data_IF_569487664595
#
_entry.id   IF_569487664595
#
_cell.length_a   1.000
_cell.length_b   1.000
_cell.length_c   1.000
_cell.angle_alpha   90.00
_cell.angle_beta   90.00
_cell.angle_gamma   90.00
#
_symmetry.space_group_name_H-M   'P 1'
#
loop_
_entity.id
_entity.type
_entity.pdbx_description
1 polymer ?
#
# COMPACT_ATOMS: atom_id res chain seq x y z
N UNK A 1 12.37 -25.13 -79.69
CA UNK A 1 12.90 -24.49 -78.02
C UNK A 1 11.86 -24.08 -77.97
N UNK A 2 10.44 -24.26 -77.05
CA UNK A 2 10.06 -22.77 -76.30
C UNK A 2 10.97 -23.00 -75.31
N UNK A 3 11.16 -21.30 -74.78
CA UNK A 3 11.62 -21.00 -73.61
C UNK A 3 10.41 -20.51 -72.88
N UNK A 4 9.85 -21.46 -71.57
CA UNK A 4 8.71 -20.76 -70.80
C UNK A 4 9.49 -19.69 -69.67
N UNK A 5 9.22 -18.57 -69.84
CA UNK A 5 9.26 -17.31 -69.17
C UNK A 5 8.44 -17.86 -67.86
N UNK A 6 9.61 -18.19 -66.66
CA UNK A 6 8.21 -18.23 -65.14
C UNK A 6 8.36 -16.78 -64.61
N UNK A 7 6.90 -16.42 -64.04
CA UNK A 7 7.10 -15.08 -63.41
C UNK A 7 7.07 -15.96 -61.97
N UNK A 8 7.51 -14.94 -61.42
CA UNK A 8 8.01 -15.68 -59.90
C UNK A 8 7.06 -14.34 -59.16
N UNK A 9 5.72 -14.38 -58.87
CA UNK A 9 5.16 -13.75 -57.50
C UNK A 9 5.99 -13.97 -55.79
N UNK A 10 6.77 -12.94 -55.58
CA UNK A 10 7.03 -12.74 -54.00
C UNK A 10 5.74 -12.42 -53.75
N UNK A 11 5.02 -13.31 -52.70
CA UNK A 11 3.78 -12.76 -51.60
C UNK A 11 4.92 -12.01 -50.41
N UNK A 12 4.48 -10.87 -50.05
CA UNK A 12 4.46 -10.27 -49.12
C UNK A 12 3.59 -10.40 -47.89
N UNK A 13 3.97 -11.58 -46.70
CA UNK A 13 3.51 -11.79 -45.46
C UNK A 13 3.21 -10.39 -45.03
N UNK A 14 2.26 -9.72 -44.79
CA UNK A 14 2.58 -8.20 -44.31
C UNK A 14 1.59 -9.68 -43.14
N UNK A 15 2.77 -9.56 -41.68
CA UNK A 15 1.97 -10.38 -40.49
C UNK A 15 1.68 -8.77 -40.05
N UNK A 16 0.22 -9.15 -39.95
CA UNK A 16 0.03 -7.87 -38.92
C UNK A 16 -0.16 -8.49 -37.30
N UNK A 17 0.88 -8.20 -36.53
CA UNK A 17 1.14 -8.27 -35.24
C UNK A 17 -0.22 -7.58 -35.13
N UNK A 18 -1.05 -7.70 -34.31
CA UNK A 18 -1.84 -7.19 -32.80
C UNK A 18 -0.61 -6.97 -32.07
N UNK A 19 -0.77 -5.63 -31.81
CA UNK A 19 -0.24 -5.20 -30.63
C UNK A 19 -0.70 -5.62 -29.78
N UNK A 20 -0.43 -6.66 -28.94
CA UNK A 20 -0.95 -7.38 -27.62
C UNK A 20 -0.88 -6.05 -26.64
N UNK A 21 -2.21 -5.57 -25.97
CA UNK A 21 -2.32 -4.47 -25.34
C UNK A 21 -1.81 -4.89 -24.06
N UNK A 22 -0.67 -3.76 -23.66
CA UNK A 22 0.42 -4.36 -22.49
C UNK A 22 -0.82 -4.44 -20.98
N UNK A 23 0.02 -5.21 -20.50
CA UNK A 23 -0.67 -5.96 -19.15
C UNK A 23 -0.85 -4.80 -18.32
N UNK A 24 -1.99 -4.69 -17.64
CA UNK A 24 -2.13 -3.79 -16.82
C UNK A 24 -2.74 -4.04 -15.67
N UNK A 25 -2.22 -3.82 -14.33
CA UNK A 25 -2.18 -4.62 -13.44
C UNK A 25 -2.98 -3.67 -12.11
N UNK A 26 -4.27 -3.85 -11.75
CA UNK A 26 -4.77 -2.59 -10.96
C UNK A 26 -4.48 -3.37 -9.48
N UNK A 27 -4.36 -2.14 -8.44
CA UNK A 27 -3.43 -2.24 -6.84
C UNK A 27 -4.81 -1.35 -5.97
N UNK A 28 -4.87 -1.87 -4.87
CA UNK A 28 -6.01 -1.48 -4.26
C UNK A 28 -4.92 -1.12 -3.08
N UNK A 29 -4.73 0.10 -2.45
CA UNK A 29 -3.96 0.39 -1.13
C UNK A 29 -4.70 0.93 0.08
N UNK A 30 -4.82 0.89 0.90
CA UNK A 30 -5.60 1.39 2.06
C UNK A 30 -4.42 1.86 3.14
N UNK A 31 -5.36 3.29 3.75
CA UNK A 31 -4.14 3.59 4.90
C UNK A 31 -4.80 2.85 6.59
N UNK A 32 -4.43 3.59 7.32
CA UNK A 32 -4.08 2.91 8.56
C UNK A 32 -5.22 1.84 9.06
N UNK A 33 -4.77 0.55 9.44
CA UNK A 33 -5.67 -0.62 9.91
C UNK A 33 -5.39 -0.82 11.11
N UNK A 34 -6.22 -0.49 12.13
CA UNK A 34 -6.05 -0.71 13.43
C UNK A 34 -7.00 -1.68 13.73
N UNK A 35 -6.68 -3.15 14.46
CA UNK A 35 -7.71 -4.04 14.31
C UNK A 35 -7.56 -4.24 15.75
N UNK A 36 -7.28 -3.36 16.52
CA UNK A 36 -7.42 -3.82 18.16
C UNK A 36 -8.84 -2.98 18.57
N UNK A 37 -9.13 -2.75 19.95
CA UNK A 37 -10.02 -2.03 20.61
C UNK A 37 -11.59 -2.47 19.79
N UNK A 38 -12.16 -1.55 19.43
CA UNK A 38 -13.83 -1.70 18.90
C UNK A 38 -13.45 -2.33 17.53
N UNK A 39 -12.83 -1.99 16.82
CA UNK A 39 -12.25 -3.16 15.61
C UNK A 39 -12.41 -4.61 16.02
N UNK A 40 -11.40 -4.73 17.04
CA UNK A 40 -11.43 -5.88 17.07
C UNK A 40 -12.84 -6.73 18.07
N UNK A 41 -13.47 -5.96 18.50
CA UNK A 41 -14.89 -6.18 19.01
C UNK A 41 -15.59 -6.31 17.85
N UNK A 42 -15.74 -6.28 17.13
CA UNK A 42 -16.57 -6.01 15.81
C UNK A 42 -16.46 -7.93 14.95
N UNK A 43 -14.74 -7.84 14.91
CA UNK A 43 -14.51 -9.10 14.60
C UNK A 43 -15.15 -10.22 14.80
N UNK A 44 -14.20 -10.14 16.85
CA UNK A 44 -15.15 -10.74 17.82
C UNK A 44 -16.73 -11.45 17.78
N UNK A 45 -17.48 -10.23 17.61
CA UNK A 45 -18.59 -10.76 17.16
C UNK A 45 -19.14 -10.96 15.91
N UNK A 46 -18.36 -11.34 15.12
CA UNK A 46 -18.81 -12.05 13.90
C UNK A 46 -18.69 -11.44 12.68
N UNK A 47 -18.22 -10.14 13.01
CA UNK A 47 -18.95 -9.13 12.18
C UNK A 47 -17.80 -8.56 11.09
N UNK A 48 -17.66 -8.17 9.60
CA UNK A 48 -16.32 -8.07 9.15
C UNK A 48 -16.29 -6.51 9.05
N UNK A 49 -15.29 -5.88 9.79
CA UNK A 49 -15.07 -4.38 9.35
C UNK A 49 -14.67 -3.65 7.80
N UNK A 50 -14.06 -4.64 6.89
CA UNK A 50 -14.33 -4.45 5.91
C UNK A 50 -15.12 -4.55 4.76
N UNK A 51 -15.96 -5.03 5.20
CA UNK A 51 -17.44 -5.71 4.36
C UNK A 51 -17.74 -4.75 3.74
N UNK A 52 -17.76 -2.83 4.09
CA UNK A 52 -18.56 -2.08 3.16
C UNK A 52 -17.79 -1.84 1.54
N UNK A 53 -16.43 -2.40 1.74
CA UNK A 53 -15.11 -2.00 0.67
C UNK A 53 -15.24 -3.75 -0.03
N UNK A 54 -16.08 -4.37 0.61
CA UNK A 54 -14.98 -5.85 0.16
C UNK A 54 -15.50 -5.93 -1.31
N UNK A 55 -16.55 -5.52 -2.23
CA UNK A 55 -16.44 -5.58 -3.51
C UNK A 55 -15.32 -4.38 -4.14
N UNK A 56 -14.84 -3.14 -3.79
CA UNK A 56 -14.06 -2.48 -3.99
C UNK A 56 -12.54 -2.96 -3.99
N UNK A 57 -12.07 -3.96 -2.83
CA UNK A 57 -11.20 -4.40 -2.58
C UNK A 57 -11.10 -5.58 -3.88
N UNK A 58 -11.89 -6.41 -3.84
CA UNK A 58 -11.78 -7.94 -4.92
C UNK A 58 -11.47 -7.86 -6.22
N UNK A 59 -11.52 -6.22 -6.63
CA UNK A 59 -11.97 -5.63 -7.73
C UNK A 59 -10.36 -4.82 -8.44
N UNK A 60 -9.54 -4.83 -7.32
CA UNK A 60 -7.93 -5.30 -7.76
C UNK A 60 -7.14 -6.66 -8.02
N UNK A 61 -6.44 -6.26 -8.98
CA UNK A 61 -5.16 -7.42 -8.59
C UNK A 61 -4.58 -7.63 -8.05
N UNK A 62 -4.11 -6.98 -6.84
CA UNK A 62 -3.24 -6.48 -5.45
C UNK A 62 -3.88 -5.86 -4.71
N UNK A 63 -4.22 -6.18 -3.24
CA UNK A 63 -4.78 -5.06 -2.50
C UNK A 63 -3.46 -5.29 -1.01
N UNK A 64 -3.24 -4.41 -1.00
CA UNK A 64 -2.63 -3.77 0.65
C UNK A 64 -3.00 -2.70 1.25
N UNK A 65 -2.88 -2.80 2.88
CA UNK A 65 -3.11 -2.16 3.75
C UNK A 65 -1.57 -1.85 4.68
N UNK A 66 -1.74 -0.66 5.24
CA UNK A 66 -0.82 -0.28 6.54
C UNK A 66 -1.20 -1.25 8.10
N UNK A 67 -1.05 -1.94 7.83
CA UNK A 67 -1.22 -2.65 10.29
C UNK A 67 -0.33 -2.03 10.91
N UNK A 68 -0.99 -1.09 11.42
CA UNK A 68 -0.47 -0.40 12.48
C UNK A 68 -1.19 -0.82 13.86
N UNK A 69 -0.87 -1.86 14.25
CA UNK A 69 -1.10 -2.98 15.50
C UNK A 69 -0.23 -4.36 15.26
N UNK A 70 0.37 -4.73 16.35
CA UNK A 70 0.64 -6.19 16.66
C UNK A 70 -0.55 -7.04 16.95
N UNK A 71 -0.85 -7.72 16.10
CA UNK A 71 -1.07 -9.38 16.28
C UNK A 71 -0.44 -10.11 16.94
N UNK A 72 -0.27 -10.37 18.14
CA UNK A 72 -0.51 -11.39 19.19
C UNK A 72 -1.03 -11.47 20.43
N UNK A 73 -0.78 -12.38 20.85
CA UNK A 73 -0.58 -12.52 22.43
C UNK A 73 -0.03 -13.22 23.29
N UNK A 74 1.09 -12.58 22.90
CA UNK A 74 2.30 -12.46 23.42
C UNK A 74 3.13 -11.29 23.73
N UNK A 75 4.11 -11.12 24.52
CA UNK A 75 4.92 -9.59 24.82
C UNK A 75 3.29 -8.81 25.79
N UNK A 76 4.27 -7.61 26.48
CA UNK A 76 4.46 -7.19 27.26
C UNK A 76 3.51 -5.15 26.42
N UNK A 77 2.74 -4.47 26.86
CA UNK A 77 2.76 -3.03 26.43
C UNK A 77 4.62 -2.64 26.63
N UNK A 78 4.60 -1.55 25.72
CA UNK A 78 5.66 -0.58 25.96
C UNK A 78 5.07 0.28 27.15
N UNK A 79 5.92 0.19 28.64
CA UNK A 79 4.94 1.22 29.48
C UNK A 79 5.07 2.16 29.42
N UNK A 80 6.09 3.45 28.62
CA UNK A 80 5.93 4.40 28.26
C UNK A 80 5.31 4.95 27.66
N UNK A 81 4.63 4.21 26.24
CA UNK A 81 4.20 4.54 25.18
C UNK A 81 2.50 4.84 25.46
N UNK A 82 1.82 5.81 25.29
CA UNK A 82 0.75 6.29 25.99
C UNK A 82 -0.22 5.84 24.68
N UNK A 83 -0.04 4.65 23.66
CA UNK A 83 -0.74 4.05 23.02
C UNK A 83 -0.23 3.05 22.61
N UNK A 84 -1.08 1.69 22.87
CA UNK A 84 -0.37 0.42 22.60
C UNK A 84 -1.21 -0.28 22.02
N UNK A 85 -1.16 -0.47 20.94
CA UNK A 85 -2.67 -1.63 20.20
C UNK A 85 -2.05 -3.01 19.79
N UNK A 86 -3.04 -3.75 20.71
CA UNK A 86 -2.72 -5.31 19.98
C UNK A 86 -4.45 -6.17 19.92
N UNK A 87 -4.10 -6.45 18.53
CA UNK A 87 -4.99 -7.31 17.63
C UNK A 87 -4.77 -8.60 18.42
N UNK A 88 -6.14 -9.39 18.51
CA UNK A 88 -5.88 -10.97 18.84
C UNK A 88 -6.02 -11.55 17.21
N UNK A 89 -4.69 -12.59 17.70
CA UNK A 89 -4.80 -13.31 16.02
C UNK A 89 -6.26 -13.96 15.41
N UNK A 90 -6.91 -13.71 15.95
CA UNK A 90 -8.52 -14.34 15.50
C UNK A 90 -9.02 -12.77 14.16
N UNK A 91 -8.16 -12.09 13.87
CA UNK A 91 -8.15 -10.85 13.18
C UNK A 91 -7.90 -11.58 11.39
N UNK A 92 -6.74 -12.12 11.79
CA UNK A 92 -6.02 -12.68 10.65
C UNK A 92 -6.74 -13.05 9.17
N UNK A 93 -7.99 -14.02 9.37
CA UNK A 93 -8.76 -14.34 8.91
C UNK A 93 -9.08 -13.56 7.54
N UNK A 94 -9.72 -12.32 8.79
CA UNK A 94 -10.53 -11.23 8.27
C UNK A 94 -9.63 -10.29 7.17
N UNK A 95 -8.11 -10.31 7.44
CA UNK A 95 -7.47 -9.66 6.82
C UNK A 95 -6.77 -9.87 5.47
N UNK A 96 -6.47 -11.75 5.54
CA UNK A 96 -6.53 -12.66 4.84
C UNK A 96 -7.47 -12.70 3.38
N UNK A 97 -8.83 -12.19 3.92
CA UNK A 97 -9.92 -12.65 3.17
C UNK A 97 -9.82 -11.11 1.72
N UNK A 98 -9.21 -9.82 2.67
CA UNK A 98 -9.60 -8.26 1.73
C UNK A 98 -8.17 -8.20 1.29
N UNK A 99 -6.85 -8.63 1.85
CA UNK A 99 -5.47 -7.95 1.53
C UNK A 99 -4.31 -9.56 1.31
N UNK A 100 -3.46 -9.12 0.52
CA UNK A 100 -2.13 -9.76 -0.50
C UNK A 100 -1.58 -9.67 0.73
N UNK A 101 -1.05 -8.78 0.90
CA UNK A 101 -0.09 -8.42 1.87
C UNK A 101 -0.28 -6.99 3.21
N UNK A 102 0.61 -7.21 4.00
CA UNK A 102 0.66 -5.41 4.80
C UNK A 102 1.93 -4.97 4.88
N UNK A 103 1.83 -3.75 4.85
CA UNK A 103 2.85 -2.98 5.54
C UNK A 103 3.11 -2.84 7.05
N UNK A 104 4.59 -3.19 7.53
CA UNK A 104 4.34 -3.39 8.71
C UNK A 104 5.28 -2.49 9.07
N UNK A 105 5.72 -1.06 8.46
CA UNK A 105 6.79 -0.24 8.76
C UNK A 105 5.83 0.81 9.47
N UNK A 106 5.83 1.14 10.33
CA UNK A 106 4.98 1.94 11.47
C UNK A 106 5.13 2.13 12.90
N UNK A 107 5.08 3.01 13.67
CA UNK A 107 4.92 3.64 15.18
C UNK A 107 4.70 2.47 16.03
N UNK A 108 3.55 1.55 15.56
CA UNK A 108 3.14 0.72 16.75
C UNK A 108 3.22 -0.69 16.27
N UNK A 109 3.83 -1.07 15.73
CA UNK A 109 4.68 -2.18 15.25
C UNK A 109 5.62 -3.15 16.33
N UNK A 110 5.58 -2.09 17.18
CA UNK A 110 6.69 -2.73 18.10
C UNK A 110 5.92 -2.48 19.49
N UNK A 111 4.95 -1.78 19.63
CA UNK A 111 3.96 -2.00 20.99
C UNK A 111 4.02 -2.98 22.21
N UNK A 112 3.85 -4.08 21.52
CA UNK A 112 4.34 -5.28 22.68
C UNK A 112 5.78 -6.26 22.87
N UNK A 113 7.06 -5.28 22.20
CA UNK A 113 8.45 -5.60 22.13
C UNK A 113 8.74 -6.74 20.75
N UNK A 114 9.93 -6.96 20.77
CA UNK A 114 10.20 -7.89 19.84
C UNK A 114 9.59 -9.18 19.86
N UNK A 115 9.73 -9.89 20.67
CA UNK A 115 8.67 -11.29 20.81
C UNK A 115 7.29 -11.30 20.16
N UNK A 116 6.69 -10.32 20.36
CA UNK A 116 5.08 -10.11 20.03
C UNK A 116 5.17 -9.73 18.63
N UNK A 117 6.11 -9.04 18.03
CA UNK A 117 6.49 -9.00 16.98
C UNK A 117 7.63 -10.00 15.94
N UNK A 118 7.87 -10.74 16.55
CA UNK A 118 8.51 -12.09 15.55
C UNK A 118 6.80 -12.87 15.85
N UNK A 119 6.59 -13.01 16.76
CA UNK A 119 5.39 -13.97 16.56
C UNK A 119 3.98 -13.53 15.63
N UNK A 120 3.56 -11.93 15.41
CA UNK A 120 3.06 -11.56 14.17
C UNK A 120 3.57 -12.05 13.02
N UNK A 121 4.79 -11.98 12.49
CA UNK A 121 5.40 -12.37 11.84
C UNK A 121 4.83 -13.47 11.32
N UNK A 122 5.70 -14.86 12.42
CA UNK A 122 5.13 -16.18 11.86
C UNK A 122 3.66 -16.55 12.02
N UNK A 123 2.84 -15.46 12.52
CA UNK A 123 1.26 -16.00 12.18
C UNK A 123 0.98 -15.44 11.08
N UNK A 124 1.47 -14.30 10.34
CA UNK A 124 0.95 -13.74 9.09
C UNK A 124 1.73 -15.14 8.08
N UNK A 125 2.68 -15.27 7.94
CA UNK A 125 3.40 -16.44 7.17
C UNK A 125 2.57 -17.52 7.49
N UNK A 126 1.85 -18.02 8.42
CA UNK A 126 1.29 -19.17 8.44
C UNK A 126 -0.48 -19.38 7.77
N UNK A 127 -0.37 -18.02 7.70
CA UNK A 127 -2.22 -17.75 6.87
C UNK A 127 -1.69 -17.19 5.53
N UNK A 128 -0.56 -16.96 5.23
CA UNK A 128 0.02 -16.81 3.43
C UNK A 128 -0.13 -15.28 3.47
N UNK A 129 -0.26 -14.35 4.72
CA UNK A 129 -0.59 -13.43 4.23
C UNK A 129 0.87 -12.36 4.23
N UNK A 130 1.54 -12.31 3.16
CA UNK A 130 2.58 -11.33 2.72
C UNK A 130 2.48 -9.98 3.35
N UNK A 131 4.39 -9.66 3.63
CA UNK A 131 4.16 -8.52 4.25
C UNK A 131 5.55 -8.30 4.17
N UNK A 132 6.25 -6.48 4.50
CA UNK A 132 7.16 -6.02 4.33
C UNK A 132 7.50 -5.04 4.82
N UNK A 133 8.57 -3.96 5.21
CA UNK A 133 8.46 -3.20 6.29
C UNK A 133 9.22 -3.90 7.96
N UNK A 134 9.23 -4.85 7.99
CA UNK A 134 9.28 -5.69 9.35
C UNK A 134 10.11 -6.81 9.29
N UNK A 135 11.02 -7.82 10.01
CA UNK A 135 11.90 -8.70 9.59
C UNK A 135 12.23 -9.43 10.77
N UNK A 136 12.38 -10.47 10.99
CA UNK A 136 13.66 -10.95 11.84
C UNK A 136 14.63 -10.41 12.31
N UNK A 137 14.98 -9.81 11.60
CA UNK A 137 16.63 -9.01 11.62
C UNK A 137 16.77 -7.87 10.79
N UNK A 138 17.50 -6.83 10.53
CA UNK A 138 17.41 -6.23 9.80
C UNK A 138 17.38 -6.00 8.02
N UNK A 139 18.17 -6.97 8.04
CA UNK A 139 18.06 -7.37 6.27
C UNK A 139 16.71 -7.91 6.05
N UNK A 140 16.27 -8.66 6.63
CA UNK A 140 14.37 -8.73 6.15
C UNK A 140 13.41 -7.89 6.73
N UNK A 141 13.97 -6.85 7.39
CA UNK A 141 13.07 -5.38 7.45
C UNK A 141 13.14 -4.87 6.30
N UNK A 142 14.02 -4.46 5.81
CA UNK A 142 14.49 -3.89 4.33
C UNK A 142 13.96 -4.85 3.12
N UNK A 143 13.37 -5.81 2.99
CA UNK A 143 13.78 -6.58 1.94
C UNK A 143 12.20 -6.43 1.25
N UNK A 144 11.84 -6.29 -0.23
CA UNK A 144 10.97 -5.70 -0.56
C UNK A 144 9.69 -7.20 -0.43
N UNK A 145 8.30 -7.05 -0.68
CA UNK A 145 7.12 -8.12 -1.09
C UNK A 145 7.02 -7.78 -2.30
N UNK A 146 7.62 -9.51 -2.76
CA UNK A 146 7.59 -8.80 -4.47
C UNK A 146 6.48 -10.32 -5.10
N UNK A 147 5.36 -9.39 -5.75
CA UNK A 147 4.18 -10.45 -6.30
C UNK A 147 4.35 -9.58 -7.95
N UNK A 148 4.07 -11.44 -8.76
CA UNK A 148 3.85 -10.99 -10.15
C UNK A 148 2.66 -11.57 -10.35
N UNK A 149 2.00 -10.18 -11.04
CA UNK A 149 0.58 -10.33 -11.73
C UNK A 149 0.34 -10.15 -13.11
N UNK A 150 -0.01 -10.90 -14.05
CA UNK A 150 -0.04 -10.66 -15.60
C UNK A 150 1.22 -10.07 -16.16
N UNK A 151 2.37 -10.70 -15.72
CA UNK A 151 3.77 -10.56 -16.13
C UNK A 151 4.55 -9.25 -15.43
N UNK A 152 3.97 -8.92 -14.93
CA UNK A 152 4.66 -7.67 -14.22
C UNK A 152 4.95 -7.30 -12.55
N UNK A 153 6.36 -7.63 -12.43
CA UNK A 153 6.91 -7.63 -11.33
C UNK A 153 6.96 -7.02 -10.40
N UNK A 154 6.11 -6.37 -9.12
CA UNK A 154 6.38 -5.20 -8.96
C UNK A 154 6.42 -5.89 -7.05
N UNK A 155 7.81 -4.50 -6.30
CA UNK A 155 7.87 -4.92 -5.37
C UNK A 155 7.48 -3.73 -4.57
N UNK A 156 7.46 -4.14 -3.36
CA UNK A 156 6.81 -2.85 -2.04
C UNK A 156 8.04 -3.13 -0.95
N UNK A 157 8.21 -1.85 -0.63
CA UNK A 157 8.83 -1.59 0.68
C UNK A 157 8.04 -0.86 1.47
N UNK A 158 8.12 -0.56 2.36
CA UNK A 158 7.84 0.08 3.48
C UNK A 158 8.81 0.44 4.68
N UNK A 159 8.31 1.71 5.37
CA UNK A 159 9.65 2.14 6.25
C UNK A 159 8.63 3.34 6.99
N UNK A 160 9.05 3.36 8.57
CA UNK A 160 8.79 4.32 9.58
C UNK A 160 9.75 5.37 9.95
N UNK A 161 9.09 6.60 9.92
CA UNK A 161 9.82 7.78 9.99
C UNK A 161 9.86 8.55 11.61
N UNK A 162 8.26 7.89 12.57
CA UNK A 162 7.72 8.54 13.36
C UNK A 162 8.09 7.23 14.68
N UNK A 163 8.22 8.05 15.19
CA UNK A 163 9.09 7.78 16.82
C UNK A 163 7.97 6.47 17.41
N UNK A 164 8.70 5.48 18.29
CA UNK A 164 10.35 5.38 19.16
C UNK A 164 11.03 4.97 17.56
N UNK A 165 11.89 5.50 17.25
CA UNK A 165 13.05 4.65 16.63
C UNK A 165 13.86 3.27 17.41
N UNK A 166 12.86 2.51 18.32
CA UNK A 166 13.36 1.74 19.49
C UNK A 166 13.01 0.38 18.81
N UNK A 167 11.76 0.80 18.04
CA UNK A 167 11.39 -0.76 17.05
C UNK A 167 11.70 -0.86 15.71
N UNK A 168 13.11 -0.47 15.65
CA UNK A 168 14.16 -0.69 14.19
C UNK A 168 14.46 -2.00 14.30
N UNK A 169 14.51 -2.99 13.42
CA UNK A 169 15.46 -3.86 13.32
C UNK A 169 17.21 -4.06 13.68
N UNK A 170 17.56 -4.62 14.15
CA UNK A 170 18.50 -4.60 13.84
C UNK A 170 19.44 -5.81 13.39
N UNK A 171 20.85 -5.99 13.17
CA UNK A 171 21.52 -7.08 12.94
C UNK A 171 20.95 -9.15 13.35
N UNK A 172 20.68 -8.81 14.80
CA UNK A 172 20.02 -10.01 14.72
C UNK A 172 18.73 -9.92 15.59
N UNK A 173 17.88 -8.90 15.51
CA UNK A 173 16.95 -8.05 16.06
C UNK A 173 15.39 -7.94 15.48
N UNK A 174 14.12 -8.64 15.97
CA UNK A 174 13.11 -8.73 14.67
C UNK A 174 12.60 -6.83 15.33
N UNK A 175 12.31 -6.31 13.99
CA UNK A 175 11.65 -5.00 14.45
C UNK A 175 11.60 -4.15 12.80
N UNK A 176 10.83 -3.09 12.70
CA UNK A 176 10.35 -2.59 11.44
C UNK A 176 11.59 -1.70 10.82
N UNK A 177 11.43 -1.65 9.10
CA UNK A 177 12.52 -0.79 8.76
C UNK A 177 12.45 0.51 9.05
N UNK A 178 13.09 1.17 9.20
CA UNK A 178 13.71 2.69 9.07
C UNK A 178 13.74 3.66 8.02
N UNK A 179 13.24 4.92 7.89
CA UNK A 179 13.82 5.08 6.71
C UNK A 179 15.05 6.04 6.88
N UNK A 180 16.04 5.88 7.08
CA UNK A 180 17.37 6.27 6.63
C UNK A 180 16.98 6.54 5.17
N UNK A 181 17.67 7.37 4.58
CA UNK A 181 17.62 8.27 3.41
C UNK A 181 18.61 7.48 2.07
N UNK A 182 19.74 7.33 2.88
CA UNK A 182 20.76 6.04 1.84
C UNK A 182 20.43 4.69 2.21
N UNK A 183 19.76 4.48 2.93
CA UNK A 183 19.49 2.95 3.03
C UNK A 183 18.18 2.61 2.53
N UNK A 184 17.38 3.42 2.68
CA UNK A 184 15.96 3.35 1.22
C UNK A 184 16.51 3.57 -0.14
N UNK A 185 17.16 4.98 -0.37
CA UNK A 185 17.44 4.84 -1.55
C UNK A 185 18.52 3.10 -2.46
N UNK A 186 19.32 2.76 -1.12
CA UNK A 186 19.71 1.65 -1.48
C UNK A 186 18.89 0.48 -1.96
N UNK A 187 17.44 0.23 -0.97
CA UNK A 187 16.90 -0.83 -1.14
C UNK A 187 15.83 -0.67 -2.47
N UNK A 188 15.76 0.51 -2.83
CA UNK A 188 14.82 0.74 -4.21
C UNK A 188 16.03 0.28 -5.24
N UNK A 189 16.88 0.93 -5.37
CA UNK A 189 17.74 0.73 -6.58
C UNK A 189 18.39 -0.99 -6.17
N UNK A 190 18.42 -2.04 -4.82
CA UNK A 190 18.36 -3.13 -4.73
C UNK A 190 17.30 -4.20 -5.43
N UNK A 191 16.03 -3.24 -5.34
CA UNK A 191 14.73 -3.87 -5.73
C UNK A 191 14.26 -3.95 -7.35
N UNK A 192 15.11 -3.08 -8.01
CA UNK A 192 15.06 -2.84 -9.63
C UNK A 192 16.30 -3.68 -9.68
N UNK A 193 17.36 -3.50 -9.29
CA UNK A 193 18.72 -4.35 -10.26
C UNK A 193 19.26 -5.59 -9.95
N UNK A 194 18.97 -5.99 -8.53
CA UNK A 194 19.52 -7.38 -8.20
C UNK A 194 17.87 -7.94 -7.86
N UNK A 195 16.73 -7.32 -6.96
CA UNK A 195 15.63 -8.44 -7.23
C UNK A 195 14.88 -8.26 -8.47
N UNK A 196 15.20 -7.66 -9.55
CA UNK A 196 14.59 -7.35 -10.55
C UNK A 196 12.84 -7.54 -10.99
N UNK A 197 13.04 -6.16 -9.86
CA UNK A 197 11.61 -5.74 -10.20
C UNK A 197 11.41 -4.31 -11.57
N UNK A 198 9.99 -5.18 -11.99
CA UNK A 198 9.56 -3.90 -13.30
C UNK A 198 9.41 -2.75 -12.00
N UNK A 199 8.84 -2.74 -11.34
CA UNK A 199 8.28 -1.56 -10.62
C UNK A 199 8.15 -1.48 -9.12
N UNK A 200 8.87 -0.65 -8.61
CA UNK A 200 8.69 -0.65 -7.10
C UNK A 200 7.99 0.54 -6.09
N UNK A 201 7.22 0.19 -5.55
CA UNK A 201 6.38 0.94 -4.80
C UNK A 201 6.38 1.12 -2.91
N UNK A 202 7.68 2.18 -2.96
CA UNK A 202 7.59 2.52 -1.32
C UNK A 202 5.87 2.83 -0.51
N UNK A 203 6.09 2.07 0.66
CA UNK A 203 4.65 2.92 1.60
C UNK A 203 5.42 3.28 2.99
N UNK A 204 5.30 4.59 3.13
CA UNK A 204 5.73 5.21 4.70
C UNK A 204 5.09 5.83 5.29
N UNK A 205 5.02 5.63 6.59
CA UNK A 205 4.81 5.90 7.85
C UNK A 205 5.50 6.96 8.42
N UNK A 206 4.76 8.38 8.62
CA UNK A 206 5.67 9.58 8.22
C UNK A 206 4.74 10.77 8.27
N UNK A 207 5.14 11.81 8.80
CA UNK A 207 4.73 13.34 8.98
C UNK A 207 4.31 13.29 10.57
N UNK A 208 3.65 14.56 10.61
CA UNK A 208 3.02 15.07 12.23
C UNK A 208 1.70 14.64 11.58
N UNK A 209 0.95 13.71 13.14
CA UNK A 209 -0.59 13.46 13.10
C UNK A 209 -1.25 14.79 13.06
N UNK A 210 -2.09 14.85 12.66
CA UNK A 210 -3.50 16.26 12.27
C UNK A 210 -3.22 16.78 11.51
N UNK A 211 -1.76 16.67 11.11
CA UNK A 211 -1.61 17.71 9.87
C UNK A 211 -2.41 17.20 8.48
N UNK A 212 -3.30 18.30 7.97
CA UNK A 212 -3.81 18.28 6.75
C UNK A 212 -2.78 17.94 5.70
N UNK A 213 -1.56 18.68 5.59
CA UNK A 213 -0.83 19.10 4.60
C UNK A 213 0.83 18.74 4.53
N UNK A 214 1.64 17.77 3.75
CA UNK A 214 2.55 17.29 3.52
C UNK A 214 3.51 17.94 4.03
N UNK A 215 4.65 17.96 4.87
CA UNK A 215 5.75 18.76 5.29
C UNK A 215 6.96 18.47 4.68
N UNK A 216 7.34 19.57 4.73
CA UNK A 216 8.83 19.75 3.54
C UNK A 216 9.46 18.43 3.47
N UNK A 217 9.76 17.71 4.85
CA UNK A 217 10.51 16.46 5.22
C UNK A 217 10.00 15.40 4.28
N UNK A 218 8.49 15.44 4.05
CA UNK A 218 7.69 14.37 3.50
C UNK A 218 8.17 14.54 2.13
N UNK A 219 7.78 15.54 1.63
CA UNK A 219 8.52 16.15 0.08
C UNK A 219 10.17 15.51 -0.57
N UNK A 220 11.01 16.39 0.64
CA UNK A 220 11.97 15.87 0.53
C UNK A 220 12.50 14.13 0.31
N UNK A 221 11.77 13.67 1.19
CA UNK A 221 12.00 12.03 1.23
C UNK A 221 10.90 11.20 -0.16
N UNK A 222 10.23 11.87 -0.16
CA UNK A 222 9.72 11.31 -1.38
C UNK A 222 9.98 11.05 -2.89
N UNK A 223 10.45 12.63 -3.09
CA UNK A 223 11.00 12.78 -4.22
C UNK A 223 12.41 12.13 -4.33
N UNK A 224 13.21 12.00 -3.22
CA UNK A 224 14.68 11.02 -3.01
C UNK A 224 14.25 9.53 -3.66
N UNK A 225 12.80 9.26 -3.44
CA UNK A 225 12.88 7.56 -3.68
C UNK A 225 12.44 7.98 -4.46
N UNK A 226 11.23 8.64 -5.70
CA UNK A 226 11.27 8.92 -6.92
C UNK A 226 12.51 8.76 -7.82
N UNK A 227 13.82 9.71 -7.39
CA UNK A 227 14.99 9.65 -8.13
C UNK A 227 15.55 8.48 -7.95
N UNK A 228 15.70 7.56 -6.91
CA UNK A 228 16.16 6.21 -6.77
C UNK A 228 15.98 5.48 -7.60
N UNK A 229 14.36 5.71 -8.15
CA UNK A 229 13.89 4.78 -9.35
C UNK A 229 12.51 4.08 -8.61
N UNK A 230 12.04 4.45 -7.73
CA UNK A 230 10.45 4.28 -7.45
C UNK A 230 9.51 5.27 -8.32
N UNK A 231 8.30 3.89 -8.92
CA UNK A 231 7.24 4.69 -9.50
C UNK A 231 6.04 5.36 -9.02
N UNK A 232 6.02 5.23 -7.31
CA UNK A 232 4.90 5.60 -6.77
C UNK A 232 4.93 5.96 -5.24
N UNK A 233 4.90 7.31 -4.58
CA UNK A 233 5.11 6.71 -3.29
C UNK A 233 3.76 6.85 -2.60
N UNK A 234 3.46 5.91 -1.56
CA UNK A 234 2.64 5.95 -0.71
C UNK A 234 2.59 6.68 0.59
N UNK A 235 1.69 7.02 1.25
CA UNK A 235 2.01 7.40 2.85
C UNK A 235 1.01 7.13 3.54
N UNK A 236 0.88 6.65 5.33
CA UNK A 236 -0.23 7.16 6.25
C UNK A 236 1.05 7.61 7.18
N UNK A 237 -0.09 7.48 8.53
CA UNK A 237 0.35 7.72 9.24
C UNK A 237 0.08 9.49 9.95
N UNK A 238 -0.28 10.61 9.57
CA UNK A 238 -0.90 11.56 10.16
C UNK A 238 -2.49 11.09 10.47
N UNK A 239 -3.33 10.16 10.24
CA UNK A 239 -4.62 10.01 10.67
C UNK A 239 -5.73 10.69 9.80
N UNK A 240 -4.94 11.52 8.66
CA UNK A 240 -5.48 12.41 8.02
C UNK A 240 -4.95 12.50 6.47
N UNK A 241 -6.02 12.58 5.42
CA UNK A 241 -5.97 12.87 4.35
C UNK A 241 -4.75 13.91 3.94
N UNK A 242 -3.17 13.47 3.18
CA UNK A 242 -3.29 14.39 2.92
C UNK A 242 -2.69 14.70 1.46
N UNK A 243 -2.56 16.15 0.98
CA UNK A 243 -2.36 16.50 -0.37
C UNK A 243 -0.92 15.11 -1.39
N UNK A 244 -1.34 15.43 -2.73
CA UNK A 244 -0.68 14.68 -3.54
C UNK A 244 -0.02 15.53 -4.75
N UNK A 245 1.01 14.91 -4.77
CA UNK A 245 2.35 15.38 -5.85
C UNK A 245 2.72 14.73 -6.91
N UNK A 246 2.79 15.18 -8.35
CA UNK A 246 3.41 14.79 -9.45
C UNK A 246 4.66 15.24 -9.26
N UNK A 247 5.59 14.21 -9.63
CA UNK A 247 7.37 14.83 -9.10
C UNK A 247 7.85 13.23 -10.27
N UNK A 248 8.31 13.77 -11.53
CA UNK A 248 9.25 13.24 -12.75
C UNK A 248 7.78 12.33 -13.35
N UNK A 249 6.61 12.71 -13.40
CA UNK A 249 5.55 12.06 -13.89
C UNK A 249 5.15 10.51 -13.34
N UNK A 250 5.42 10.46 -11.93
CA UNK A 250 5.13 9.62 -10.78
C UNK A 250 4.23 10.19 -9.65
N UNK A 251 3.50 9.72 -9.37
CA UNK A 251 2.60 10.12 -8.30
C UNK A 251 2.80 9.89 -6.62
N UNK A 252 2.84 10.75 -5.56
CA UNK A 252 3.01 10.80 -4.66
C UNK A 252 1.90 11.23 -3.59
N UNK A 253 1.93 10.28 -3.17
CA UNK A 253 0.64 10.56 -1.98
C UNK A 253 0.93 10.53 -0.54
N UNK A 254 0.73 11.61 -0.58
CA UNK A 254 1.55 12.01 1.08
C UNK A 254 0.78 11.27 2.89
N UNK A 255 -0.46 10.90 2.29
CA UNK A 255 -1.25 10.17 3.26
C UNK A 255 -2.42 9.53 2.99
N UNK A 256 -2.86 8.24 3.20
CA UNK A 256 -4.32 8.06 2.67
C UNK A 256 -5.39 8.41 4.15
N UNK A 257 -4.60 8.68 4.83
CA UNK A 257 -5.65 8.78 6.34
C UNK A 257 -5.86 7.57 6.82
N UNK A 258 -6.37 7.31 7.54
CA UNK A 258 -7.22 6.13 8.24
C UNK A 258 -8.46 4.95 7.10
N UNK A 259 -7.92 3.88 7.39
CA UNK A 259 -8.78 3.16 6.99
C UNK A 259 -10.30 2.11 7.89
N UNK A 260 -9.04 1.32 9.09
CA UNK A 260 -9.89 0.89 9.89
C UNK A 260 -9.65 1.57 11.24
N UNK A 261 -10.09 1.86 12.03
CA UNK A 261 -8.95 2.93 13.39
C UNK A 261 -10.49 3.39 14.02
N UNK A 262 -10.34 3.18 15.15
CA UNK A 262 -11.52 4.27 15.71
C UNK A 262 -10.66 5.07 17.32
N UNK A 263 -11.19 6.07 18.00
CA UNK A 263 -11.13 6.53 18.86
C UNK A 263 -10.41 7.91 18.58
N UNK A 264 -11.25 8.71 17.11
CA UNK A 264 -10.86 9.94 16.87
C UNK A 264 -12.40 10.42 16.88
N UNK A 265 -12.72 11.79 17.66
CA UNK A 265 -13.72 12.78 17.40
C UNK A 265 -13.73 13.62 16.36
N UNK A 266 -12.82 13.73 15.81
CA UNK A 266 -12.20 14.22 14.62
C UNK A 266 -12.80 14.17 12.95
N UNK A 267 -13.57 14.85 12.21
CA UNK A 267 -14.18 14.25 10.96
C UNK A 267 -13.01 13.95 9.66
N UNK A 268 -11.79 15.11 10.13
CA UNK A 268 -10.85 14.58 9.30
C UNK A 268 -10.23 13.11 9.80
N UNK A 269 -9.95 12.81 10.74
CA UNK A 269 -9.70 11.62 11.08
C UNK A 269 -10.61 10.49 11.09
N UNK A 270 -11.55 10.47 10.42
CA UNK A 270 -12.49 9.73 10.41
C UNK A 270 -12.81 9.64 8.86
N UNK A 271 -11.79 10.45 7.95
CA UNK A 271 -12.07 10.46 6.41
C UNK A 271 -10.61 9.72 6.27
N UNK A 272 -10.76 9.07 5.24
CA UNK A 272 -9.83 8.21 4.75
C UNK A 272 -10.10 7.70 3.28
N UNK A 273 -8.53 7.69 2.79
CA UNK A 273 -8.73 6.79 0.88
C UNK A 273 -8.28 5.54 0.63
N UNK A 274 -9.37 5.13 0.13
CA UNK A 274 -8.75 3.62 -0.45
C UNK A 274 -8.13 4.09 -1.78
N UNK A 275 -7.03 4.05 -1.92
CA UNK A 275 -6.32 4.32 -3.28
C UNK A 275 -6.31 3.07 -4.34
N UNK A 276 -6.73 3.67 -5.61
CA UNK A 276 -6.76 2.46 -6.70
C UNK A 276 -5.90 2.89 -7.63
N UNK A 277 -4.94 2.19 -7.94
CA UNK A 277 -3.65 2.28 -9.43
C UNK A 277 -3.57 1.80 -10.53
N UNK A 278 -3.90 1.68 -11.69
CA UNK A 278 -3.70 0.88 -12.62
C UNK A 278 -1.80 1.43 -13.19
N UNK A 279 -1.43 -0.05 -13.26
CA UNK A 279 0.06 0.25 -13.63
C UNK A 279 0.27 -0.75 -14.75
N UNK A 280 1.07 0.07 -15.85
CA UNK A 280 1.82 -1.00 -16.74
C UNK A 280 3.37 -0.95 -16.48
N UNK A 281 3.80 -1.36 -17.45
CA UNK A 281 5.30 -1.48 -17.76
C UNK A 281 6.34 -0.43 -17.48
N UNK A 282 6.11 0.74 -17.58
CA UNK A 282 6.02 2.25 -17.64
C UNK A 282 5.99 2.71 -16.12
N UNK A 283 4.80 2.43 -15.29
CA UNK A 283 4.66 2.73 -14.12
C UNK A 283 3.54 3.13 -13.77
N UNK A 284 3.14 3.97 -12.97
CA UNK A 284 1.41 4.27 -12.76
C UNK A 284 0.71 5.01 -13.69
N UNK A 285 0.20 4.13 -14.75
CA UNK A 285 -0.83 4.68 -15.82
C UNK A 285 -1.98 5.92 -15.43
N UNK A 286 -2.62 5.40 -14.47
CA UNK A 286 -3.55 6.18 -13.49
C UNK A 286 -3.84 5.98 -12.36
N UNK A 287 -4.43 6.92 -11.71
CA UNK A 287 -4.77 6.39 -10.07
C UNK A 287 -5.87 7.37 -9.58
N UNK A 288 -6.93 6.76 -8.58
CA UNK A 288 -7.91 7.74 -7.81
C UNK A 288 -8.09 7.00 -6.68
N UNK A 289 -8.78 8.08 -5.87
CA UNK A 289 -9.41 7.60 -4.71
C UNK A 289 -10.88 7.16 -4.48
N UNK A 290 -11.01 6.10 -3.80
CA UNK A 290 -12.24 6.33 -3.40
C UNK A 290 -12.33 6.59 -1.65
N UNK A 291 -13.17 8.14 -1.55
CA UNK A 291 -13.63 8.87 -0.11
C UNK A 291 -14.23 7.86 1.11
N UNK A 292 -13.46 6.88 2.45
CA UNK A 292 -14.49 6.66 3.18
C UNK A 292 -14.56 7.25 4.34
N UNK A 293 -15.58 7.30 5.09
CA UNK A 293 -16.00 7.85 6.35
C UNK A 293 -16.22 6.37 7.18
N UNK A 294 -15.05 6.79 8.20
CA UNK A 294 -15.17 5.99 9.27
C UNK A 294 -16.33 6.18 10.39
N UNK A 295 -16.93 5.32 10.67
CA UNK A 295 -18.13 5.50 11.74
C UNK A 295 -17.76 5.09 13.20
N UNK A 296 -18.24 5.05 14.20
CA UNK A 296 -17.69 4.87 15.81
C UNK A 296 -17.53 3.82 15.86
N UNK A 297 -17.41 2.61 14.98
CA UNK A 297 -17.23 1.84 15.28
C UNK A 297 -15.44 1.18 14.94
N UNK A 298 -14.96 2.01 14.19
CA UNK A 298 -14.05 1.98 13.56
C UNK A 298 -14.04 1.35 11.80
N UNK A 299 -15.17 1.32 11.33
CA UNK A 299 -16.02 0.53 10.19
C UNK A 299 -15.79 1.37 9.06
N UNK A 300 -15.35 1.49 8.09
CA UNK A 300 -15.07 2.53 6.69
C UNK A 300 -16.25 2.01 5.99
N UNK A 301 -17.08 3.35 5.46
CA UNK A 301 -18.10 3.27 4.59
C UNK A 301 -17.79 4.32 3.12
N UNK A 302 -17.61 3.66 2.32
CA UNK A 302 -17.81 4.49 1.14
C UNK A 302 -19.00 5.78 0.99
N UNK A 303 -17.73 7.22 0.83
CA UNK A 303 -18.63 8.59 1.11
C UNK A 303 -19.47 8.37 -0.25
N UNK A 304 -20.50 8.01 -0.70
CA UNK A 304 -20.97 7.91 -2.22
C UNK A 304 -21.32 9.61 -2.46
N UNK A 305 -21.32 10.90 -1.30
CA UNK A 305 -21.67 12.02 -1.99
C UNK A 305 -19.96 12.64 -2.32
N UNK A 306 -19.06 12.33 -1.48
CA UNK A 306 -17.65 12.72 -1.48
C UNK A 306 -17.24 12.63 -3.18
N UNK A 307 -16.46 13.55 -3.50
CA UNK A 307 -15.99 13.60 -5.08
C UNK A 307 -13.94 12.88 -3.97
N UNK A 308 -13.41 11.53 -4.97
CA UNK A 308 -12.17 11.36 -4.39
C UNK A 308 -11.29 12.39 -6.12
N UNK A 309 -9.97 12.00 -6.07
CA UNK A 309 -8.83 12.82 -6.45
C UNK A 309 -8.67 11.78 -7.75
N UNK A 310 -8.78 11.96 -8.75
CA UNK A 310 -7.98 11.25 -9.56
C UNK A 310 -7.00 11.51 -10.66
N UNK A 311 -6.05 11.28 -11.32
CA UNK A 311 -5.23 11.46 -12.03
C UNK A 311 -4.79 10.44 -13.11
N UNK A 312 -3.68 10.65 -14.27
CA UNK A 312 -3.71 9.80 -15.21
C UNK A 312 -2.67 10.39 -15.88
N UNK A 313 -1.47 9.58 -16.44
CA UNK A 313 -0.11 9.74 -16.70
C UNK A 313 -0.39 10.66 -18.03
N UNK A 314 0.97 11.97 -18.19
CA UNK A 314 0.05 12.82 -18.64
C UNK A 314 -0.23 14.23 -18.14
N UNK A 315 -1.36 14.12 -17.21
CA UNK A 315 -1.59 15.34 -16.62
C UNK A 315 -0.61 16.02 -15.82
N UNK A 316 -0.60 17.28 -15.53
CA UNK A 316 0.57 17.99 -14.68
C UNK A 316 -0.03 17.96 -13.46
N UNK A 317 -1.30 17.89 -12.75
CA UNK A 317 -1.71 17.49 -11.25
C UNK A 317 -3.54 16.76 -11.78
N UNK A 318 -3.31 16.43 -10.47
CA UNK A 318 -4.30 15.54 -9.85
C UNK A 318 -5.78 15.84 -10.14
N UNK A 319 -7.15 15.86 -10.25
CA UNK A 319 -8.47 16.46 -10.05
C UNK A 319 -9.73 16.06 -9.39
N UNK A 320 -10.02 16.53 -9.64
CA UNK A 320 -11.87 15.42 -8.56
C UNK A 320 -12.10 14.67 -9.98
N UNK A 321 -12.16 13.32 -9.33
CA UNK A 321 -12.76 12.23 -10.15
C UNK A 321 -14.39 12.61 -11.20
N UNK A 322 -14.52 12.39 -12.19
CA UNK A 322 -15.35 12.76 -13.19
C UNK A 322 -16.30 11.40 -12.69
N UNK A 323 -17.85 11.33 -12.52
CA UNK A 323 -18.83 10.67 -11.59
C UNK A 323 -19.08 9.56 -12.76
N UNK A 324 -18.73 10.13 -14.15
CA UNK A 324 -18.88 9.07 -14.65
C UNK A 324 -18.08 7.48 -15.25
N UNK A 325 -17.42 7.43 -14.23
CA UNK A 325 -16.03 6.49 -14.30
C UNK A 325 -16.50 5.75 -13.42
N UNK A 326 -17.01 5.64 -12.30
CA UNK A 326 -17.37 4.26 -11.41
C UNK A 326 -17.93 3.30 -12.46
N UNK A 327 -17.16 2.35 -11.97
CA UNK A 327 -17.90 1.00 -12.43
C UNK A 327 -19.52 1.22 -11.91
N UNK A 328 -20.35 0.64 -12.81
CA UNK A 328 -21.51 0.45 -12.37
C UNK A 328 -21.92 -0.83 -11.98
N UNK A 329 -22.62 -0.91 -10.71
CA UNK A 329 -22.25 -1.94 -10.05
C UNK A 329 -21.71 -2.46 -8.40
N UNK A 330 -22.40 -1.20 -7.56
CA UNK A 330 -22.61 -1.89 -6.30
C UNK A 330 -23.75 -1.96 -6.06
N UNK A 331 -24.18 -3.40 -6.06
CA UNK A 331 -25.46 -3.91 -5.79
C UNK A 331 -25.79 -3.20 -4.36
N UNK A 332 -27.29 -2.82 -4.18
CA UNK A 332 -27.97 -2.37 -2.73
C UNK A 332 -27.59 -3.77 -2.18
#
# INVERSE_FOLDING_TARGET
MKRLIGILLCALCLVCGAQATEPVVSVAVVGDIMLAETPGKVVRSGRDPFKPFAAILASADIRIGNLECVISTKGSPQPEKPYTFRAHPRTLPVIKRHFDAVALANNHSGDFGPTAFADMLGLLERQEIGYFGGGRDLAQAHRPWIVERKGLRIAFLSYNEFFPRSFEADADKPGIAWSDDDQVRLDIVRARTHDHADLVIPVMHWGWEHEPTASKRQRELARLMIDAGADAVIGGHPHVTQDTEQYHDKPIIYSLGNFVFDGFSDPDNNTGWLLLMDLDRQGVRSWRTVVATINSEGTPHPARKANGSCWKRGQLVASACNKTTTPKSVPD
#
